data_IF_497038439885
#
_entry.id   IF_497038439885
#
_cell.length_a   1.000
_cell.length_b   1.000
_cell.length_c   1.000
_cell.angle_alpha   90.00
_cell.angle_beta   90.00
_cell.angle_gamma   90.00
#
_symmetry.space_group_name_H-M   'P 1'
#
loop_
_entity.id
_entity.type
_entity.pdbx_description
1 polymer ?
#
# COMPACT_ATOMS: atom_id res chain seq x y z
N UNK A 1 -11.97 -19.42 2.17
CA UNK A 1 -11.36 -20.19 2.29
C UNK A 1 -10.18 -19.24 2.47
N UNK A 2 -9.84 -19.08 3.88
CA UNK A 2 -8.81 -17.76 4.86
C UNK A 2 -7.15 -18.35 3.91
N UNK A 3 -6.71 -19.32 3.80
CA UNK A 3 -5.70 -19.31 3.27
C UNK A 3 -5.49 -18.81 1.68
N UNK A 4 -6.44 -18.98 0.82
CA UNK A 4 -6.88 -18.41 -0.73
C UNK A 4 -6.45 -16.89 -0.62
N UNK A 5 -7.34 -16.23 0.03
CA UNK A 5 -7.13 -14.75 0.42
C UNK A 5 -5.50 -14.22 0.90
N UNK A 6 -5.23 -14.63 2.22
CA UNK A 6 -3.66 -14.91 2.16
C UNK A 6 -2.57 -14.67 1.03
N UNK A 7 -2.86 -15.94 0.38
CA UNK A 7 -1.86 -16.29 -0.85
C UNK A 7 -1.95 -15.44 -1.92
N UNK A 8 -3.20 -14.97 -2.19
CA UNK A 8 -3.89 -13.51 -3.33
C UNK A 8 -3.10 -12.50 -2.91
N UNK A 9 -3.15 -11.92 -1.34
CA UNK A 9 -2.46 -10.63 -0.82
C UNK A 9 -1.04 -10.81 -0.95
N UNK A 10 -0.48 -11.80 -0.56
CA UNK A 10 0.82 -12.53 -0.88
C UNK A 10 1.73 -12.03 -2.05
N UNK A 11 0.75 -12.91 -2.98
CA UNK A 11 1.22 -13.02 -4.23
C UNK A 11 1.09 -11.28 -5.26
N UNK A 12 -0.28 -10.63 -4.69
CA UNK A 12 -0.23 -9.32 -4.90
C UNK A 12 0.66 -8.23 -4.87
N UNK A 13 1.01 -8.48 -3.62
CA UNK A 13 1.68 -7.32 -2.80
C UNK A 13 3.57 -7.84 -2.88
N UNK A 14 3.49 -9.06 -2.76
CA UNK A 14 4.96 -9.11 -3.51
C UNK A 14 5.29 -9.03 -5.32
N UNK A 15 4.54 -9.72 -6.39
CA UNK A 15 4.01 -8.41 -7.15
C UNK A 15 4.55 -6.75 -7.65
N UNK A 16 4.26 -5.94 -6.85
CA UNK A 16 3.49 -4.30 -6.63
C UNK A 16 5.21 -4.41 -5.90
N UNK A 17 5.55 -4.94 -4.97
CA UNK A 17 6.92 -4.58 -4.38
C UNK A 17 7.85 -4.49 -5.60
N UNK A 18 8.06 -5.46 -5.98
CA UNK A 18 9.06 -5.73 -6.97
C UNK A 18 8.66 -4.93 -7.91
N UNK A 19 7.95 -4.49 -8.70
CA UNK A 19 7.74 -3.78 -9.53
C UNK A 19 7.78 -1.71 -9.23
N UNK A 20 7.37 -1.61 -8.11
CA UNK A 20 8.24 -0.59 -7.40
C UNK A 20 8.94 -0.44 -7.19
N UNK A 21 10.14 -1.31 -6.87
CA UNK A 21 11.38 -1.28 -6.80
C UNK A 21 12.04 -1.47 -8.17
N UNK A 22 11.79 -2.05 -9.21
CA UNK A 22 12.39 -1.84 -10.01
C UNK A 22 11.98 -0.70 -11.06
N UNK A 23 10.71 0.13 -11.01
CA UNK A 23 10.32 1.15 -11.94
C UNK A 23 10.57 2.46 -11.31
N UNK A 24 10.93 2.18 -9.69
CA UNK A 24 11.10 3.86 -8.97
C UNK A 24 12.31 4.28 -8.64
N UNK A 25 13.34 2.79 -8.25
CA UNK A 25 14.32 3.15 -7.76
C UNK A 25 15.81 3.49 -8.69
N UNK A 26 15.19 3.07 -10.10
CA UNK A 26 16.50 3.39 -10.85
C UNK A 26 16.34 4.82 -11.42
N UNK A 27 14.88 5.24 -11.30
CA UNK A 27 14.62 6.77 -11.97
C UNK A 27 14.91 7.37 -10.96
N UNK A 28 15.22 7.04 -9.83
CA UNK A 28 15.80 8.41 -8.46
C UNK A 28 16.69 7.97 -8.18
N UNK A 29 17.56 7.35 -8.65
CA UNK A 29 19.23 6.99 -8.31
C UNK A 29 19.96 7.88 -9.20
N UNK A 30 19.33 7.55 -10.82
CA UNK A 30 20.44 8.87 -11.81
C UNK A 30 20.14 10.04 -12.12
N UNK A 31 18.92 10.40 -12.28
CA UNK A 31 18.53 11.74 -12.39
C UNK A 31 17.81 12.57 -11.36
N UNK A 32 17.65 12.13 -10.27
CA UNK A 32 16.97 12.67 -9.07
C UNK A 32 14.85 12.78 -9.33
N UNK A 33 14.54 13.24 -8.72
CA UNK A 33 12.68 13.34 -8.79
C UNK A 33 12.25 14.13 -9.27
N UNK A 34 11.67 14.02 -10.87
CA UNK A 34 11.09 14.89 -11.78
C UNK A 34 9.49 14.71 -11.78
N UNK A 35 8.87 15.83 -10.96
CA UNK A 35 7.21 15.97 -11.04
C UNK A 35 6.82 15.03 -12.16
N UNK A 36 7.42 14.97 -13.79
CA UNK A 36 6.41 14.72 -14.81
C UNK A 36 6.66 13.03 -15.14
N UNK A 37 7.06 12.76 -13.99
CA UNK A 37 7.26 10.72 -13.59
C UNK A 37 6.01 10.51 -13.26
N UNK A 38 4.83 11.59 -12.64
CA UNK A 38 3.65 11.32 -12.19
C UNK A 38 2.80 11.25 -13.05
N UNK A 39 2.75 12.02 -14.52
CA UNK A 39 1.86 11.69 -15.83
C UNK A 39 2.89 10.95 -16.98
N UNK A 40 3.59 9.93 -16.43
CA UNK A 40 4.17 9.18 -17.34
C UNK A 40 3.29 7.77 -17.22
N UNK A 41 2.65 7.76 -18.67
CA UNK A 41 1.98 6.52 -18.92
C UNK A 41 2.43 5.86 -20.19
N UNK A 42 3.06 4.64 -19.27
CA UNK A 42 4.34 3.72 -20.29
C UNK A 42 3.06 2.18 -19.95
N UNK A 43 3.28 1.57 -21.21
CA UNK A 43 2.64 -0.07 -21.30
C UNK A 43 2.38 -0.72 -19.76
N UNK A 44 3.72 -0.66 -19.23
CA UNK A 44 4.11 -1.57 -18.03
C UNK A 44 3.36 -0.59 -17.10
N UNK A 45 2.98 0.72 -16.76
CA UNK A 45 2.39 1.50 -15.83
C UNK A 45 0.82 0.88 -16.12
N UNK A 46 0.52 0.84 -17.09
CA UNK A 46 -0.95 0.39 -17.55
C UNK A 46 -0.79 -1.00 -16.78
N UNK A 47 -0.27 -1.78 -17.34
CA UNK A 47 -0.50 -3.25 -16.79
C UNK A 47 -0.54 -3.40 -15.43
N UNK A 48 0.61 -2.85 -14.70
CA UNK A 48 0.58 -2.88 -13.22
C UNK A 48 -0.68 -2.38 -12.39
N UNK A 49 -1.57 -1.31 -12.95
CA UNK A 49 -2.25 -0.65 -12.52
C UNK A 49 -3.67 -1.21 -12.72
N UNK A 50 -3.60 -2.03 -14.18
CA UNK A 50 -5.06 -2.84 -14.23
C UNK A 50 -4.76 -4.30 -13.71
N UNK A 51 -3.58 -4.98 -13.28
CA UNK A 51 -3.47 -5.73 -12.84
C UNK A 51 -3.83 -5.38 -10.93
N UNK A 52 -3.55 -4.37 -10.72
CA UNK A 52 -3.74 -4.43 -9.10
C UNK A 52 -5.09 -3.82 -9.07
N UNK A 53 -5.86 -3.17 -10.26
CA UNK A 53 -6.99 -3.04 -10.23
C UNK A 53 -8.03 -4.12 -10.00
N UNK A 54 -7.28 -5.44 -11.17
CA UNK A 54 -8.32 -6.71 -10.75
C UNK A 54 -7.96 -7.38 -9.62
N UNK A 55 -7.15 -7.25 -8.89
CA UNK A 55 -6.61 -7.98 -7.65
C UNK A 55 -7.78 -7.31 -6.68
N UNK A 56 -8.02 -6.48 -6.89
CA UNK A 56 -8.87 -5.39 -6.06
C UNK A 56 -10.31 -5.71 -6.16
N UNK A 57 -10.73 -5.96 -7.35
CA UNK A 57 -12.10 -6.08 -8.03
C UNK A 57 -12.11 -7.79 -7.24
N UNK A 58 -11.07 -8.72 -7.51
CA UNK A 58 -11.21 -10.14 -7.48
C UNK A 58 -11.20 -10.22 -5.40
N UNK A 59 -10.38 -9.66 -4.73
CA UNK A 59 -10.60 -9.39 -3.68
C UNK A 59 -11.84 -9.15 -2.85
N UNK A 60 -12.39 -7.90 -2.95
CA UNK A 60 -14.00 -7.33 -2.56
C UNK A 60 -15.05 -8.78 -3.20
N UNK A 61 -14.46 -9.38 -4.85
CA UNK A 61 -16.12 -10.26 -5.06
C UNK A 61 -15.83 -11.68 -4.33
N UNK A 62 -14.11 -12.20 -3.86
CA UNK A 62 -14.34 -13.07 -2.99
C UNK A 62 -14.49 -13.15 -1.72
N UNK A 63 -13.92 -11.25 -1.15
CA UNK A 63 -14.48 -11.16 0.10
C UNK A 63 -16.31 -11.29 0.07
N UNK A 64 -17.03 -10.98 -0.79
CA UNK A 64 -18.51 -10.92 -0.83
C UNK A 64 -19.29 -12.42 -0.32
N UNK A 65 -18.47 -12.77 -1.49
CA UNK A 65 -18.91 -14.39 -1.71
C UNK A 65 -18.59 -15.31 -0.48
N UNK A 66 -17.30 -15.15 0.25
CA UNK A 66 -17.06 -16.57 1.07
C UNK A 66 -16.19 -15.95 2.34
N UNK A 67 -16.42 -14.40 2.85
CA UNK A 67 -15.88 -14.15 4.01
C UNK A 67 -16.48 -12.57 4.45
N UNK A 68 -17.73 -12.77 4.24
CA UNK A 68 -18.39 -11.23 4.12
C UNK A 68 -18.47 -10.63 5.56
N UNK A 69 -18.24 -11.54 6.74
CA UNK A 69 -17.55 -11.13 8.33
C UNK A 69 -16.79 -10.71 8.65
N UNK A 70 -15.73 -11.23 7.41
CA UNK A 70 -14.72 -11.14 8.59
C UNK A 70 -13.53 -9.93 7.40
N UNK A 71 -14.25 -9.16 6.67
CA UNK A 71 -13.35 -7.85 6.07
C UNK A 71 -13.93 -7.15 7.11
N UNK A 72 -13.34 -6.42 7.38
CA UNK A 72 -13.10 -5.19 8.07
C UNK A 72 -13.45 -3.86 7.11
N UNK A 73 -14.37 -3.08 7.84
CA UNK A 73 -15.17 -1.53 6.76
C UNK A 73 -14.47 -0.67 6.30
N UNK A 74 -13.07 -0.51 7.23
CA UNK A 74 -12.11 0.52 6.83
C UNK A 74 -11.14 -0.11 5.92
N UNK A 75 -10.62 -1.28 6.25
CA UNK A 75 -9.04 -1.65 5.98
C UNK A 75 -9.05 -2.52 4.88
N UNK A 76 -10.88 -3.31 4.76
CA UNK A 76 -10.78 -3.92 3.37
C UNK A 76 -11.74 -3.37 1.93
N UNK A 77 -13.45 -3.28 2.49
CA UNK A 77 -14.43 -2.97 2.09
C UNK A 77 -14.11 -1.23 1.42
N UNK A 78 -14.02 -0.44 2.07
CA UNK A 78 -13.82 1.39 1.32
C UNK A 78 -12.11 1.03 1.04
N UNK A 79 -11.49 0.66 1.29
CA UNK A 79 -9.48 1.19 0.79
C UNK A 79 -9.53 0.70 -0.52
N UNK A 80 -10.38 -1.26 -1.13
CA UNK A 80 -9.85 -1.94 -1.83
C UNK A 80 -10.83 -1.23 -3.37
N UNK A 81 -12.04 -0.50 -2.19
CA UNK A 81 -13.40 0.21 -3.52
C UNK A 81 -12.79 1.27 -4.10
N UNK A 82 -11.98 2.36 -2.72
CA UNK A 82 -11.14 3.39 -3.45
C UNK A 82 -9.97 3.39 -3.95
N UNK A 83 -9.50 2.18 -4.14
CA UNK A 83 -8.45 1.87 -4.90
C UNK A 83 -8.68 1.41 -6.43
N UNK A 84 -9.76 0.72 -6.74
CA UNK A 84 -10.20 0.10 -7.71
C UNK A 84 -11.19 1.36 -8.38
N UNK A 85 -11.62 2.32 -7.80
CA UNK A 85 -11.80 3.66 -8.45
C UNK A 85 -10.49 4.67 -8.77
N UNK A 86 -9.72 4.45 -8.05
CA UNK A 86 -8.55 5.33 -8.29
C UNK A 86 -8.15 4.44 -9.60
N UNK A 87 -7.76 3.15 -9.76
CA UNK A 87 -7.34 2.42 -10.74
C UNK A 87 -7.93 2.66 -12.20
N UNK A 88 -8.92 3.08 -12.20
CA UNK A 88 -9.77 3.29 -12.93
C UNK A 88 -9.65 5.30 -13.49
N UNK A 89 -9.77 5.89 -12.89
CA UNK A 89 -9.42 6.96 -12.67
C UNK A 89 -7.96 7.62 -13.11
N UNK A 90 -7.38 6.71 -13.12
CA UNK A 90 -5.37 6.75 -13.70
C UNK A 90 -5.55 6.61 -14.72
N UNK A 91 -6.11 5.87 -15.10
CA UNK A 91 -6.50 4.98 -16.62
C UNK A 91 -7.32 5.77 -17.75
N UNK A 92 -8.17 6.61 -17.00
CA UNK A 92 -9.01 7.45 -18.02
C UNK A 92 -8.29 8.73 -18.44
N UNK A 93 -7.38 9.07 -17.38
CA UNK A 93 -6.64 10.33 -17.50
C UNK A 93 -4.80 10.30 -17.79
N UNK A 94 -4.85 8.61 -17.82
CA UNK A 94 -3.40 8.63 -18.47
C UNK A 94 -1.96 8.92 -17.43
N UNK A 95 -2.02 9.04 -15.89
CA UNK A 95 -1.41 9.49 -14.94
C UNK A 95 -0.85 7.98 -14.40
N UNK A 96 -0.73 6.69 -14.71
CA UNK A 96 -0.88 5.91 -14.52
C UNK A 96 1.13 5.94 -13.56
N UNK A 97 2.32 6.52 -14.08
CA UNK A 97 3.05 6.63 -13.61
C UNK A 97 2.87 7.76 -12.00
N UNK A 98 1.77 7.93 -11.72
CA UNK A 98 1.35 8.63 -10.58
C UNK A 98 1.17 7.49 -9.56
N UNK A 99 0.75 6.56 -9.87
CA UNK A 99 0.50 5.43 -9.00
C UNK A 99 1.47 4.47 -8.86
N UNK A 100 2.59 4.15 -10.00
CA UNK A 100 3.51 3.61 -9.84
C UNK A 100 4.53 3.85 -8.58
N UNK A 101 4.86 5.19 -8.08
CA UNK A 101 5.59 5.47 -7.36
C UNK A 101 5.03 5.46 -6.12
N UNK A 102 3.69 4.69 -5.46
CA UNK A 102 2.90 4.24 -4.77
C UNK A 102 3.26 2.79 -4.12
N UNK A 103 3.83 2.10 -5.41
CA UNK A 103 4.27 0.55 -5.04
C UNK A 103 4.65 -0.27 -4.35
N UNK A 104 5.93 0.48 -3.98
CA UNK A 104 7.11 0.28 -2.81
C UNK A 104 5.80 0.13 -1.79
N UNK A 105 5.05 1.05 -1.35
CA UNK A 105 4.37 0.89 -0.56
C UNK A 105 3.38 -0.34 -0.11
N UNK A 106 3.14 -1.43 -0.92
CA UNK A 106 2.63 -3.14 -0.77
C UNK A 106 3.92 -3.64 0.26
N UNK A 107 5.05 -3.63 0.90
CA UNK A 107 6.34 -3.81 1.14
C UNK A 107 5.62 -4.38 2.43
N UNK A 108 5.39 -3.73 3.17
CA UNK A 108 4.64 -3.93 4.77
C UNK A 108 3.20 -4.92 4.30
N UNK A 109 2.20 -4.61 3.57
CA UNK A 109 1.30 -5.63 3.01
C UNK A 109 2.16 -7.08 2.81
N UNK A 110 3.21 -7.36 2.05
CA UNK A 110 4.10 -8.18 1.93
C UNK A 110 4.56 -8.87 3.18
N UNK A 111 5.00 -8.33 3.81
CA UNK A 111 5.29 -8.90 5.40
C UNK A 111 4.46 -9.55 5.83
N UNK A 112 3.36 -8.78 6.00
CA UNK A 112 2.07 -8.91 6.64
C UNK A 112 1.54 -10.58 6.68
N UNK A 113 1.19 -10.57 5.25
CA UNK A 113 0.67 -11.59 4.32
C UNK A 113 1.74 -12.41 4.28
N UNK A 114 2.97 -12.95 3.90
CA UNK A 114 3.93 -13.64 4.73
C UNK A 114 3.53 -14.23 5.66
N UNK A 115 3.24 -13.48 7.04
CA UNK A 115 3.20 -13.77 8.64
C UNK A 115 2.02 -14.86 8.40
N UNK A 116 1.03 -14.61 7.89
CA UNK A 116 -0.39 -14.78 7.72
C UNK A 116 -0.73 -16.45 7.28
N UNK A 117 0.65 -16.68 6.45
CA UNK A 117 0.85 -18.03 5.37
C UNK A 117 1.36 -18.73 6.60
N UNK A 118 2.66 -18.12 7.03
CA UNK A 118 3.56 -19.21 8.39
C UNK A 118 3.58 -18.16 8.99
N UNK A 119 3.43 -18.60 10.75
CA UNK A 119 3.40 -17.73 11.36
C UNK A 119 4.94 -17.94 11.87
N UNK A 120 5.73 -18.86 11.80
CA UNK A 120 7.40 -18.43 11.65
C UNK A 120 8.00 -17.76 10.89
N UNK A 121 7.32 -16.92 10.03
CA UNK A 121 8.01 -16.01 9.19
C UNK A 121 7.22 -14.50 9.61
N UNK A 122 6.76 -14.56 10.78
CA UNK A 122 6.48 -13.51 11.23
C UNK A 122 7.03 -12.65 11.91
N UNK A 123 7.66 -11.58 11.45
CA UNK A 123 8.41 -10.46 12.35
C UNK A 123 7.91 -9.23 12.18
N UNK A 124 7.35 -8.89 13.08
CA UNK A 124 6.75 -7.82 13.72
C UNK A 124 7.76 -6.42 13.23
N UNK A 125 8.71 -6.35 13.81
CA UNK A 125 9.44 -5.37 13.75
C UNK A 125 9.98 -5.10 12.28
N UNK A 126 9.69 -6.16 11.61
CA UNK A 126 10.43 -5.52 9.86
C UNK A 126 9.27 -5.06 8.95
N UNK A 127 7.99 -5.75 9.66
CA UNK A 127 6.48 -4.97 9.30
C UNK A 127 6.68 -3.47 9.69
N UNK A 128 6.73 -3.42 11.14
CA UNK A 128 7.15 -2.07 11.25
C UNK A 128 7.89 -0.94 11.00
N UNK A 129 9.00 -1.39 10.49
CA UNK A 129 10.19 -0.71 9.81
C UNK A 129 10.00 -0.37 8.58
N UNK A 130 9.35 -1.13 7.88
CA UNK A 130 8.86 -1.37 6.39
C UNK A 130 7.76 -0.05 6.32
N UNK A 131 6.50 -0.37 6.92
CA UNK A 131 5.23 0.33 7.45
C UNK A 131 5.55 1.78 7.35
N UNK A 132 6.99 2.15 8.22
CA UNK A 132 7.06 3.64 9.02
C UNK A 132 8.41 4.12 8.04
N UNK A 133 8.74 3.07 6.74
CA UNK A 133 9.68 3.70 5.98
C UNK A 133 8.92 4.21 4.38
N UNK A 134 8.07 3.26 4.36
CA UNK A 134 7.30 2.87 2.71
C UNK A 134 6.15 3.77 2.95
N UNK A 135 5.07 3.58 4.33
CA UNK A 135 3.55 4.20 3.94
C UNK A 135 3.77 5.44 4.74
N UNK A 136 4.90 6.13 5.94
CA UNK A 136 4.57 7.19 6.67
C UNK A 136 5.79 8.20 5.96
N UNK A 137 7.38 7.59 5.89
CA UNK A 137 8.00 8.39 5.32
C UNK A 137 8.20 9.00 3.40
N UNK A 138 8.22 7.95 3.24
CA UNK A 138 7.79 8.15 1.33
C UNK A 138 7.00 8.59 1.34
N UNK A 139 5.95 8.09 1.73
CA UNK A 139 4.41 8.77 1.07
C UNK A 139 4.44 10.46 1.47
N UNK A 140 4.52 10.43 2.98
CA UNK A 140 4.58 12.28 3.36
C UNK A 140 5.69 12.32 2.20
N UNK A 141 6.70 12.24 2.06
CA UNK A 141 7.82 12.91 1.08
C UNK A 141 6.65 13.20 -0.39
N UNK A 142 6.51 11.90 -1.07
CA UNK A 142 5.55 11.75 -2.35
C UNK A 142 4.34 12.99 -2.00
N UNK A 143 3.96 13.14 -1.17
CA UNK A 143 2.67 13.55 -0.36
C UNK A 143 2.95 15.53 -0.76
N UNK A 144 4.58 16.04 -0.42
CA UNK A 144 4.91 17.10 -0.81
C UNK A 144 5.30 17.02 -1.79
N UNK A 145 5.53 16.51 -2.56
CA UNK A 145 5.60 16.65 -4.54
C UNK A 145 4.66 16.75 -5.12
N UNK A 146 3.80 15.83 -4.93
CA UNK A 146 2.24 16.50 -5.71
C UNK A 146 1.34 17.90 -5.02
N UNK A 147 1.58 18.30 -3.15
CA UNK A 147 1.48 19.54 -2.74
C UNK A 147 2.18 20.16 -3.98
N UNK A 148 3.27 20.10 -4.13
CA UNK A 148 4.13 21.67 -4.90
C UNK A 148 3.79 21.37 -6.39
N UNK A 149 3.59 20.14 -7.07
CA UNK A 149 2.87 19.78 -8.77
C UNK A 149 1.81 20.74 -8.75
N UNK A 150 0.79 20.81 -7.56
CA UNK A 150 -0.68 20.37 -7.52
C UNK A 150 -0.84 22.04 -8.36
N UNK A 151 -0.48 23.14 -8.66
CA UNK A 151 -0.46 24.06 -10.17
C UNK A 151 -0.35 23.57 -11.17
N UNK A 152 0.56 22.75 -11.44
CA UNK A 152 1.00 22.38 -12.55
C UNK A 152 0.81 20.99 -13.26
N UNK A 153 0.26 19.92 -12.50
CA UNK A 153 -0.49 18.85 -13.21
C UNK A 153 -1.68 19.01 -13.05
N UNK A 154 -2.58 18.87 -13.89
CA UNK A 154 -3.85 19.30 -14.50
C UNK A 154 -4.58 18.59 -13.33
N UNK A 155 -4.24 17.41 -12.82
CA UNK A 155 -5.46 16.42 -12.19
C UNK A 155 -4.64 16.33 -10.91
N UNK A 156 -5.92 16.86 -9.73
CA UNK A 156 -5.80 17.21 -8.60
C UNK A 156 -5.61 15.64 -7.45
N UNK A 157 -4.70 14.60 -7.52
CA UNK A 157 -3.94 13.55 -6.74
C UNK A 157 -3.93 13.92 -5.26
N UNK A 158 -3.54 14.88 -5.11
CA UNK A 158 -2.79 15.38 -3.86
C UNK A 158 -3.86 15.65 -2.74
N UNK A 159 -5.40 15.46 -2.98
CA UNK A 159 -6.36 15.40 -1.86
C UNK A 159 -6.21 13.60 -1.25
N UNK A 160 -6.46 12.75 -2.23
CA UNK A 160 -6.41 11.39 -1.96
C UNK A 160 -4.82 11.06 -0.90
N UNK A 161 -3.96 11.26 -1.95
CA UNK A 161 -2.67 11.46 -0.96
C UNK A 161 -2.51 11.64 0.64
N UNK A 162 -3.44 12.88 0.68
CA UNK A 162 -3.99 13.30 2.04
C UNK A 162 -4.45 12.16 2.69
N UNK A 163 -5.41 11.95 2.53
CA UNK A 163 -6.27 10.81 2.91
C UNK A 163 -5.98 9.89 3.09
N UNK A 164 -4.93 8.89 2.00
CA UNK A 164 -4.35 7.83 2.48
C UNK A 164 -3.14 8.14 3.53
N UNK A 165 -2.15 9.00 3.61
CA UNK A 165 -1.60 8.86 4.38
C UNK A 165 -2.34 9.40 6.04
N UNK A 166 -3.22 9.92 5.89
CA UNK A 166 -3.97 10.16 7.15
C UNK A 166 -4.49 8.88 7.77
N UNK A 167 -4.83 7.76 6.98
CA UNK A 167 -5.04 6.09 7.22
C UNK A 167 -3.99 5.61 7.37
N UNK A 168 -2.94 5.74 7.05
CA UNK A 168 -1.29 5.05 7.42
C UNK A 168 -1.28 5.33 8.88
N UNK A 169 -1.46 6.69 8.94
CA UNK A 169 -0.60 7.29 10.37
C UNK A 169 -1.83 6.70 11.49
N UNK A 170 -3.05 6.40 11.23
CA UNK A 170 -4.23 5.85 12.17
C UNK A 170 -3.84 4.34 12.35
N UNK A 171 -3.42 3.75 11.19
CA UNK A 171 -2.85 2.18 11.79
C UNK A 171 -1.62 2.12 11.88
N UNK A 172 -0.58 3.16 11.76
CA UNK A 172 0.63 2.92 12.40
C UNK A 172 0.55 2.91 13.62
N UNK A 173 -0.50 4.16 14.50
CA UNK A 173 -0.65 4.57 15.67
C UNK A 173 -1.73 3.33 16.55
N UNK A 174 -2.13 2.13 15.91
CA UNK A 174 -2.94 1.45 16.34
C UNK A 174 -2.13 -0.01 16.47
N UNK A 175 -0.96 -0.38 15.59
CA UNK A 175 -0.30 -1.31 15.49
C UNK A 175 0.66 -0.95 16.73
N UNK A 176 1.30 0.31 17.02
CA UNK A 176 2.04 0.79 18.15
C UNK A 176 1.87 0.80 19.07
N UNK A 177 0.27 0.95 19.65
CA UNK A 177 -0.31 0.64 20.59
C UNK A 177 -0.26 -1.00 21.03
N UNK A 178 -0.64 -1.70 19.90
CA UNK A 178 -0.65 -3.35 20.07
C UNK A 178 0.28 -3.45 20.43
N UNK A 179 1.71 -2.95 20.11
CA UNK A 179 2.82 -3.26 20.36
C UNK A 179 3.55 -3.12 21.88
N UNK A 180 3.08 -1.87 22.30
CA UNK A 180 3.12 -1.36 23.46
C UNK A 180 2.51 -1.88 24.98
N UNK A 181 1.47 -2.64 24.40
CA UNK A 181 0.55 -3.21 25.69
C UNK A 181 1.00 -4.86 25.54
N UNK A 182 1.63 -5.41 24.22
CA UNK A 182 2.44 -6.76 24.43
C UNK A 182 3.53 -6.54 24.99
N UNK A 183 4.00 -5.64 25.07
CA UNK A 183 5.25 -5.79 25.91
C UNK A 183 5.51 -5.66 27.35
N UNK A 184 4.29 -4.69 27.39
CA UNK A 184 3.97 -4.06 28.95
C UNK A 184 3.61 -5.61 29.69
N UNK A 185 2.51 -6.34 28.82
CA UNK A 185 2.39 -7.98 29.41
C UNK A 185 3.93 -8.51 29.65
N UNK A 186 4.05 -8.43 28.46
CA UNK A 186 5.67 -9.83 28.91
C UNK A 186 6.18 -9.02 29.78
N UNK A 187 6.59 -7.66 30.24
CA UNK A 187 7.21 -7.33 30.98
C UNK A 187 6.59 -8.00 32.16
N UNK A 188 5.26 -7.71 32.93
CA UNK A 188 4.75 -8.21 34.20
C UNK A 188 4.62 -9.88 34.11
N UNK A 189 4.73 -10.33 33.33
CA UNK A 189 4.92 -11.94 33.23
C UNK A 189 6.49 -12.57 33.90
N UNK A 190 7.23 -11.37 33.63
CA UNK A 190 8.86 -11.68 34.53
C UNK A 190 8.95 -11.11 35.46
N UNK A 191 8.24 -10.51 35.59
CA UNK A 191 7.84 -9.99 37.50
C UNK A 191 7.02 -10.95 38.26
N UNK A 192 6.56 -11.31 37.82
CA UNK A 192 5.49 -12.36 38.53
C UNK A 192 6.41 -13.69 38.88
#
# INVERSE_FOLDING_TARGET
NKAVSYAMSLACSLSMTAAGLFTVLPDFANVGFDVRVMVVDTRINRFICTFFGTFCLLDIAYGMLFYPKQIDLLTGWVHHSVYLWLMYYVHVHHIQGGFALFLVEELPTFLLALGNVSREWRTNFAFGAAFFATRIAWHGWLLSKFWAARRTIAQPLWPLVTLTLALHLHWFYGFTLQQMRRLRKARKAKSA
#
